data_IF_712146204807
#
_entry.id   IF_712146204807
#
_cell.length_a   1.000
_cell.length_b   1.000
_cell.length_c   1.000
_cell.angle_alpha   90.00
_cell.angle_beta   90.00
_cell.angle_gamma   90.00
#
_symmetry.space_group_name_H-M   'P 1'
#
loop_
_entity.id
_entity.type
_entity.pdbx_description
1 polymer ?
#
# COMPACT_ATOMS: atom_id res chain seq x y z
N UNK A 1 5.60 -5.40 25.35
CA UNK A 1 6.25 -6.26 24.43
C UNK A 1 5.60 -7.17 24.61
N UNK A 2 5.60 -7.91 23.24
CA UNK A 2 4.54 -9.37 23.36
C UNK A 2 5.43 -10.20 22.64
N UNK A 3 5.33 -11.41 23.15
CA UNK A 3 5.11 -12.70 22.08
C UNK A 3 4.87 -13.30 21.06
N UNK A 4 3.95 -12.30 20.47
CA UNK A 4 3.16 -12.92 19.25
C UNK A 4 4.19 -13.34 18.17
N UNK A 5 3.68 -14.65 17.98
CA UNK A 5 4.13 -15.57 17.04
C UNK A 5 3.45 -15.31 16.02
N UNK A 6 4.37 -14.94 14.98
CA UNK A 6 3.89 -14.86 13.36
C UNK A 6 2.88 -15.78 12.97
N UNK A 7 1.89 -15.65 11.87
CA UNK A 7 0.93 -16.47 11.10
C UNK A 7 1.81 -17.37 10.51
N UNK A 8 1.09 -18.33 10.48
CA UNK A 8 2.10 -20.10 10.04
C UNK A 8 1.85 -19.45 8.44
N UNK A 9 2.66 -19.73 7.24
CA UNK A 9 3.22 -19.47 6.43
C UNK A 9 2.57 -20.73 5.71
N UNK A 10 1.48 -20.22 5.10
CA UNK A 10 0.82 -21.42 3.48
C UNK A 10 1.98 -21.40 2.32
N UNK A 11 1.61 -23.03 2.15
CA UNK A 11 2.71 -23.39 0.91
C UNK A 11 2.30 -23.45 -0.31
N UNK A 12 0.53 -22.94 -0.18
CA UNK A 12 0.10 -22.61 -1.69
C UNK A 12 0.91 -21.36 -2.60
N UNK A 13 1.02 -21.98 -4.16
CA UNK A 13 1.17 -20.99 -4.85
C UNK A 13 -0.27 -20.65 -5.66
N UNK A 14 -0.44 -19.71 -6.13
CA UNK A 14 -1.56 -19.36 -6.78
C UNK A 14 -1.28 -18.94 -8.13
N UNK A 15 -1.96 -19.60 -9.10
CA UNK A 15 -1.35 -19.27 -10.72
C UNK A 15 -2.40 -17.89 -10.58
N UNK A 16 -1.44 -16.71 -11.99
CA UNK A 16 -2.60 -15.54 -12.05
C UNK A 16 -3.74 -15.86 -13.20
N UNK A 17 -4.76 -15.51 -13.02
CA UNK A 17 -5.73 -15.56 -13.65
C UNK A 17 -6.17 -14.46 -14.24
N UNK A 18 -6.56 -14.47 -15.86
CA UNK A 18 -7.54 -13.24 -16.52
C UNK A 18 -8.64 -12.81 -15.71
N UNK A 19 -8.80 -12.05 -15.72
CA UNK A 19 -9.98 -11.54 -14.39
C UNK A 19 -11.43 -11.57 -14.89
N UNK A 20 -12.27 -11.75 -14.11
CA UNK A 20 -13.29 -12.04 -14.26
C UNK A 20 -14.49 -11.58 -15.45
N UNK A 21 -15.30 -11.40 -15.57
CA UNK A 21 -16.27 -10.59 -16.53
C UNK A 21 -17.27 -9.63 -15.68
N UNK A 22 -17.03 -9.93 -14.35
CA UNK A 22 -18.00 -8.79 -13.52
C UNK A 22 -17.01 -7.88 -12.87
N UNK A 23 -15.48 -8.07 -13.08
CA UNK A 23 -14.46 -7.37 -12.23
C UNK A 23 -14.30 -6.40 -13.38
N UNK A 24 -14.01 -6.80 -14.94
CA UNK A 24 -14.07 -6.22 -15.96
C UNK A 24 -15.38 -5.52 -16.24
N UNK A 25 -16.01 -5.44 -15.93
CA UNK A 25 -17.51 -5.13 -16.21
C UNK A 25 -17.21 -3.49 -15.12
N UNK A 26 -17.29 -3.73 -13.96
CA UNK A 26 -16.83 -2.60 -12.67
C UNK A 26 -16.37 -1.21 -13.46
N UNK A 27 -15.17 -1.46 -13.60
CA UNK A 27 -14.03 -1.04 -13.74
C UNK A 27 -14.70 -0.29 -15.44
N UNK A 28 -14.93 -0.94 -16.47
CA UNK A 28 -15.72 -0.50 -17.60
C UNK A 28 -16.83 0.65 -17.41
N UNK A 29 -17.78 0.16 -16.16
CA UNK A 29 -18.62 1.30 -15.57
C UNK A 29 -18.03 2.17 -15.36
N UNK A 30 -17.00 2.30 -14.08
CA UNK A 30 -16.67 3.13 -13.58
C UNK A 30 -15.85 4.51 -15.07
N UNK A 31 -15.66 4.21 -15.42
CA UNK A 31 -14.46 4.88 -16.48
C UNK A 31 -15.74 5.39 -17.86
N UNK A 32 -16.50 4.61 -18.00
CA UNK A 32 -17.89 5.04 -18.51
C UNK A 32 -18.23 6.49 -18.30
N UNK A 33 -18.55 6.37 -16.78
CA UNK A 33 -18.95 7.10 -15.69
C UNK A 33 -18.66 8.34 -15.81
N UNK A 34 -17.10 8.64 -15.98
CA UNK A 34 -16.27 9.38 -15.68
C UNK A 34 -15.99 9.92 -17.14
N UNK A 35 -16.27 9.06 -18.36
CA UNK A 35 -15.95 9.47 -19.57
C UNK A 35 -17.48 10.17 -19.69
N UNK A 36 -18.48 10.01 -19.85
CA UNK A 36 -19.68 10.34 -19.69
C UNK A 36 -19.69 12.29 -19.08
N UNK A 37 -19.29 12.06 -17.59
CA UNK A 37 -19.19 13.25 -17.15
C UNK A 37 -18.66 13.96 -17.63
N UNK A 38 -17.29 13.71 -18.08
CA UNK A 38 -16.92 14.88 -19.20
C UNK A 38 -17.71 15.38 -20.43
N UNK A 39 -17.99 14.06 -20.99
CA UNK A 39 -18.97 14.60 -22.11
C UNK A 39 -20.15 15.84 -21.79
N UNK A 40 -20.81 15.20 -20.82
CA UNK A 40 -22.12 16.25 -20.50
C UNK A 40 -21.83 17.38 -19.69
N UNK A 41 -20.53 17.50 -18.80
CA UNK A 41 -20.33 18.58 -18.16
C UNK A 41 -19.39 19.60 -19.11
N UNK A 42 -18.66 19.08 -20.45
CA UNK A 42 -17.68 19.63 -21.07
C UNK A 42 -18.36 20.04 -22.48
N UNK A 43 -19.67 19.22 -22.58
CA UNK A 43 -20.10 20.06 -24.25
C UNK A 43 -20.91 20.67 -24.11
N UNK A 44 -21.59 21.20 -23.08
CA UNK A 44 -22.33 22.46 -22.63
C UNK A 44 -21.37 23.31 -22.57
N UNK A 45 -20.29 23.28 -21.87
CA UNK A 45 -19.96 24.65 -21.88
C UNK A 45 -18.86 25.39 -22.84
N UNK A 46 -18.06 24.41 -23.89
CA UNK A 46 -17.76 24.49 -25.17
C UNK A 46 -18.77 25.34 -25.99
N UNK A 47 -20.10 24.21 -25.82
CA UNK A 47 -21.88 25.28 -26.99
C UNK A 47 -21.80 26.17 -26.10
N UNK A 48 -21.46 27.18 -25.14
CA UNK A 48 -21.75 28.34 -24.28
C UNK A 48 -20.42 29.56 -24.75
N UNK A 49 -19.84 28.97 -25.11
CA UNK A 49 -18.61 29.93 -25.55
C UNK A 49 -17.53 29.89 -24.66
N UNK A 50 -17.67 28.88 -23.37
CA UNK A 50 -16.34 28.81 -22.48
C UNK A 50 -15.41 27.81 -23.00
N UNK A 51 -14.64 28.19 -24.03
CA UNK A 51 -13.56 27.08 -24.34
C UNK A 51 -12.81 26.77 -23.55
N UNK A 52 -12.46 27.08 -22.55
CA UNK A 52 -10.78 27.11 -22.12
C UNK A 52 -11.61 26.16 -20.91
N UNK A 53 -12.44 26.54 -20.39
CA UNK A 53 -13.20 25.37 -19.63
C UNK A 53 -13.75 24.01 -19.85
N UNK A 54 -14.45 24.25 -20.86
CA UNK A 54 -15.27 22.89 -21.69
C UNK A 54 -13.74 22.45 -22.26
N UNK A 55 -12.68 22.59 -22.56
CA UNK A 55 -11.80 21.99 -23.15
C UNK A 55 -10.99 21.28 -22.07
N UNK A 56 -10.56 21.98 -20.98
CA UNK A 56 -10.54 20.99 -19.47
C UNK A 56 -10.94 20.31 -19.17
N UNK A 57 -12.47 20.21 -18.61
CA UNK A 57 -13.40 19.44 -18.67
C UNK A 57 -13.20 18.19 -19.10
N UNK A 58 -13.25 18.45 -20.70
CA UNK A 58 -13.04 17.32 -21.97
C UNK A 58 -11.65 16.37 -21.51
N UNK A 59 -10.66 17.16 -21.18
CA UNK A 59 -9.22 16.15 -21.01
C UNK A 59 -9.33 15.75 -19.53
N UNK A 60 -10.16 16.72 -18.35
CA UNK A 60 -9.44 15.78 -17.33
C UNK A 60 -10.79 14.27 -16.90
N UNK A 61 -11.59 14.56 -17.42
CA UNK A 61 -12.92 13.42 -17.58
C UNK A 61 -12.71 12.78 -17.96
N UNK A 62 -13.01 13.71 -19.30
CA UNK A 62 -12.85 12.55 -20.83
C UNK A 62 -11.60 11.76 -21.29
N UNK A 63 -10.34 12.39 -20.99
CA UNK A 63 -8.96 12.00 -20.94
C UNK A 63 -9.04 10.95 -20.29
N UNK A 64 -8.83 11.46 -18.46
CA UNK A 64 -9.33 10.51 -17.81
C UNK A 64 -10.14 9.29 -17.67
N UNK A 65 -11.33 9.49 -18.44
CA UNK A 65 -12.09 8.22 -18.47
C UNK A 65 -11.65 7.13 -19.29
N UNK A 66 -10.59 7.62 -20.45
CA UNK A 66 -10.34 6.75 -21.60
C UNK A 66 -9.29 5.95 -21.26
N UNK A 67 -7.77 6.80 -20.14
CA UNK A 67 -7.11 6.47 -20.16
C UNK A 67 -7.47 5.41 -18.75
N UNK A 68 -8.51 5.21 -17.67
CA UNK A 68 -8.83 4.62 -17.20
C UNK A 68 -8.60 3.02 -17.86
N UNK A 69 -9.92 3.45 -19.10
CA UNK A 69 -10.45 1.84 -19.74
C UNK A 69 -8.87 1.32 -20.22
N UNK A 70 -8.00 2.19 -20.74
CA UNK A 70 -6.57 1.72 -21.79
C UNK A 70 -5.94 0.81 -20.52
N UNK A 71 -5.51 1.33 -19.72
CA UNK A 71 -4.51 1.27 -18.49
C UNK A 71 -5.15 -0.26 -17.86
N UNK A 72 -5.88 -0.60 -17.67
CA UNK A 72 -6.49 -1.45 -16.83
C UNK A 72 -6.24 -3.03 -17.33
N UNK A 73 -5.61 -3.56 -17.68
CA UNK A 73 -4.55 -4.46 -17.79
C UNK A 73 -4.11 -5.01 -16.70
N UNK A 74 -5.34 -6.33 -15.91
CA UNK A 74 -4.90 -6.62 -14.49
C UNK A 74 -4.96 -8.46 -15.18
N UNK A 75 -3.55 -8.75 -14.52
CA UNK A 75 -3.81 -10.17 -14.27
C UNK A 75 -4.37 -10.07 -12.67
N UNK A 76 -5.07 -11.06 -12.45
CA UNK A 76 -5.70 -10.70 -10.63
C UNK A 76 -5.18 -12.10 -10.44
N UNK A 77 -4.58 -12.34 -9.47
CA UNK A 77 -4.45 -13.56 -8.82
C UNK A 77 -4.90 -13.53 -6.94
N UNK A 78 -5.89 -14.76 -6.54
CA UNK A 78 -5.50 -14.24 -5.28
C UNK A 78 -4.50 -14.42 -4.32
N UNK A 79 -4.76 -13.95 -3.49
CA UNK A 79 -3.80 -13.85 -2.22
C UNK A 79 -3.88 -15.07 -1.63
N UNK A 80 -2.63 -15.94 -1.26
CA UNK A 80 -2.20 -17.07 -0.40
C UNK A 80 -2.56 -16.86 0.69
N UNK A 81 -2.53 -15.92 1.56
CA UNK A 81 -3.01 -15.55 2.83
C UNK A 81 -4.49 -16.08 3.01
N UNK A 82 -5.50 -15.06 2.84
CA UNK A 82 -6.51 -14.52 2.84
C UNK A 82 -7.65 -14.86 1.47
N UNK A 83 -6.80 -15.17 0.53
CA UNK A 83 -7.84 -15.28 -0.84
C UNK A 83 -8.21 -14.19 -1.16
N UNK A 84 -7.99 -13.01 -1.18
CA UNK A 84 -8.70 -11.82 -1.47
C UNK A 84 -7.65 -11.74 -2.43
N UNK A 85 -9.35 -11.09 -4.16
CA UNK A 85 -8.14 -10.48 -4.82
C UNK A 85 -7.16 -9.55 -4.79
N UNK A 86 -6.02 -9.33 -5.55
CA UNK A 86 -4.69 -8.65 -5.79
C UNK A 86 -5.04 -8.38 -7.09
N UNK A 87 -5.38 -6.76 -7.32
CA UNK A 87 -5.58 -6.34 -8.25
C UNK A 87 -4.59 -5.11 -8.52
N UNK A 88 -3.85 -4.55 -10.06
CA UNK A 88 -3.02 -3.68 -10.22
C UNK A 88 -1.62 -4.47 -9.59
N UNK A 89 -1.51 -5.71 -10.53
CA UNK A 89 -0.12 -6.55 -10.25
C UNK A 89 0.60 -5.65 -10.77
N UNK A 90 2.35 -5.29 -10.13
CA UNK A 90 3.37 -5.09 -11.55
C UNK A 90 3.77 -6.05 -12.52
N UNK A 91 4.00 -5.81 -13.56
CA UNK A 91 4.66 -6.89 -14.35
C UNK A 91 6.03 -7.78 -13.52
N UNK A 92 5.96 -9.03 -13.78
CA UNK A 92 6.89 -9.35 -13.29
C UNK A 92 7.95 -9.30 -14.23
N UNK A 93 8.97 -9.35 -12.83
CA UNK A 93 10.42 -9.77 -13.10
C UNK A 93 11.27 -9.75 -14.47
N UNK A 94 11.88 -9.87 -15.75
CA UNK A 94 12.60 -10.48 -16.61
C UNK A 94 13.49 -11.59 -16.03
N UNK A 95 14.06 -11.02 -15.24
CA UNK A 95 15.06 -11.35 -13.99
C UNK A 95 15.03 -13.17 -12.76
N UNK A 96 13.55 -13.17 -12.81
CA UNK A 96 13.36 -14.64 -12.49
C UNK A 96 13.14 -14.20 -10.65
N UNK A 97 13.94 -12.97 -10.52
CA UNK A 97 13.50 -12.49 -9.04
C UNK A 97 12.09 -11.98 -8.60
N UNK A 98 11.98 -12.61 -7.41
CA UNK A 98 10.08 -12.47 -7.38
C UNK A 98 10.02 -11.34 -6.83
N UNK A 99 9.18 -10.48 -7.21
CA UNK A 99 8.70 -9.28 -6.57
C UNK A 99 7.95 -9.07 -5.54
N UNK A 100 8.41 -8.55 -4.51
CA UNK A 100 7.31 -8.30 -3.49
C UNK A 100 6.02 -7.37 -3.64
N UNK A 101 4.94 -8.36 -3.81
CA UNK A 101 3.36 -8.13 -3.77
C UNK A 101 2.82 -7.52 -2.32
N UNK A 102 2.18 -6.72 -1.89
CA UNK A 102 1.69 -6.34 -0.65
C UNK A 102 -0.18 -6.98 -1.02
N UNK A 103 -0.46 -7.15 -0.02
CA UNK A 103 -2.01 -7.66 -0.30
C UNK A 103 -2.83 -6.43 0.93
N UNK A 104 -3.32 -5.74 0.13
CA UNK A 104 -4.57 -4.79 1.11
C UNK A 104 -5.12 -4.78 1.98
N UNK A 105 -5.86 -6.19 2.25
CA UNK A 105 -6.68 -6.95 2.96
C UNK A 105 -5.67 -6.92 4.08
N UNK A 106 -4.74 -8.10 4.17
CA UNK A 106 -4.14 -8.63 5.33
C UNK A 106 -2.99 -8.34 5.48
N UNK A 107 -2.21 -7.24 4.52
CA UNK A 107 -0.72 -6.95 4.56
C UNK A 107 0.03 -7.34 4.71
N UNK A 108 -0.04 -9.01 4.08
CA UNK A 108 1.06 -9.85 4.01
C UNK A 108 1.49 -9.84 2.46
N UNK A 109 2.65 -10.22 2.40
CA UNK A 109 3.70 -10.04 1.34
C UNK A 109 3.85 -11.16 0.59
N UNK A 110 3.44 -11.34 -0.76
CA UNK A 110 3.51 -12.72 -1.90
C UNK A 110 4.91 -12.31 -3.38
N UNK A 111 5.74 -13.04 -3.16
CA UNK A 111 6.47 -13.17 -4.37
C UNK A 111 5.44 -13.25 -5.58
N UNK A 112 5.63 -12.55 -6.56
CA UNK A 112 5.03 -12.35 -8.02
C UNK A 112 6.43 -12.81 -8.93
N UNK A 113 6.64 -14.09 -9.62
CA UNK A 113 7.06 -15.24 -10.39
C UNK A 113 6.61 -15.42 -11.02
N UNK A 114 6.91 -14.96 -12.78
CA UNK A 114 6.59 -15.65 -13.81
C UNK A 114 5.09 -16.75 -14.18
N UNK A 115 3.67 -15.80 -14.08
CA UNK A 115 2.31 -16.20 -13.79
C UNK A 115 1.95 -16.73 -12.33
N UNK A 116 2.91 -16.55 -11.97
CA UNK A 116 2.08 -17.24 -10.04
C UNK A 116 2.72 -16.20 -9.18
N UNK A 117 1.33 -16.23 -7.70
CA UNK A 117 1.97 -15.99 -6.91
C UNK A 117 2.29 -16.67 -5.60
N UNK A 118 3.26 -17.07 -5.47
CA UNK A 118 3.93 -17.46 -3.90
C UNK A 118 3.90 -16.70 -2.89
N UNK A 119 4.03 -17.26 -1.54
CA UNK A 119 3.91 -16.99 -0.47
C UNK A 119 6.37 -16.10 -0.66
N UNK A 120 6.27 -15.18 0.01
CA UNK A 120 7.55 -14.39 0.27
C UNK A 120 7.65 -15.36 1.18
N UNK A 121 9.52 -15.15 1.10
CA UNK A 121 10.26 -15.43 2.01
C UNK A 121 10.21 -14.94 3.55
N UNK A 122 9.44 -16.19 4.47
CA UNK A 122 9.48 -15.22 6.04
C UNK A 122 10.44 -14.89 6.26
N UNK A 123 11.90 -15.03 6.50
CA UNK A 123 12.88 -14.86 7.02
C UNK A 123 13.76 -13.74 5.88
N UNK A 124 12.85 -12.90 5.09
CA UNK A 124 13.75 -12.11 3.92
C UNK A 124 13.68 -10.89 5.29
N UNK A 125 15.32 -10.17 4.56
CA UNK A 125 15.64 -9.19 5.39
C UNK A 125 16.64 -8.23 4.43
N UNK A 126 16.06 -7.63 3.61
CA UNK A 126 15.81 -6.50 2.95
C UNK A 126 17.46 -5.49 3.35
N UNK A 127 18.04 -5.13 1.97
CA UNK A 127 19.19 -3.70 2.95
C UNK A 127 18.72 -2.54 3.45
N UNK A 128 16.92 -2.07 2.54
CA UNK A 128 16.52 -0.84 2.62
C UNK A 128 15.47 -1.25 3.40
N UNK A 129 14.63 -0.62 3.82
CA UNK A 129 13.16 -0.87 4.38
C UNK A 129 12.09 -0.97 3.40
N UNK A 130 11.59 -1.67 3.44
CA UNK A 130 10.56 -2.12 1.63
C UNK A 130 9.53 -2.55 2.19
N UNK A 131 9.46 -3.72 3.63
CA UNK A 131 8.12 -4.04 3.87
C UNK A 131 7.12 -3.24 4.95
N UNK A 132 6.04 -2.82 4.34
CA UNK A 132 5.72 -1.71 5.00
C UNK A 132 4.51 -2.53 6.15
N UNK A 133 3.86 -1.86 6.91
CA UNK A 133 3.06 -2.00 7.78
C UNK A 133 2.29 -0.94 8.32
N UNK A 134 0.66 -0.52 8.40
CA UNK A 134 0.24 0.63 9.16
C UNK A 134 0.75 0.56 10.80
N UNK A 135 0.81 1.98 10.96
CA UNK A 135 0.94 2.14 12.52
C UNK A 135 -0.30 2.13 13.16
N UNK A 136 -0.24 0.94 13.96
CA UNK A 136 -1.05 0.92 15.36
C UNK A 136 -1.33 2.07 16.09
N UNK A 137 -2.43 2.33 16.41
CA UNK A 137 -2.88 3.37 17.51
C UNK A 137 -2.27 3.01 18.76
N UNK A 138 -1.80 1.72 19.81
CA UNK A 138 -1.18 1.52 20.79
C UNK A 138 0.27 1.21 20.41
N UNK A 139 1.41 1.39 19.98
CA UNK A 139 1.88 0.40 19.51
C UNK A 139 2.70 -0.53 20.64
N UNK A 140 2.90 -1.50 20.33
CA UNK A 140 3.12 -2.73 20.92
C UNK A 140 4.43 -3.45 20.34
N UNK A 141 5.70 -3.10 20.71
CA UNK A 141 6.88 -4.14 20.04
C UNK A 141 6.72 -5.14 20.29
N UNK A 142 7.06 -6.43 19.50
CA UNK A 142 7.62 -7.11 19.43
C UNK A 142 8.97 -7.61 20.76
N UNK A 143 8.42 -8.66 21.24
CA UNK A 143 10.32 -9.14 22.41
C UNK A 143 11.10 -9.21 20.88
N UNK A 144 12.25 -8.78 21.35
CA UNK A 144 13.38 -8.91 20.26
C UNK A 144 13.89 -7.67 19.40
N UNK A 145 14.51 -7.64 19.00
CA UNK A 145 15.46 -6.62 18.02
C UNK A 145 14.62 -6.70 16.70
N UNK A 146 13.89 -5.59 15.92
CA UNK A 146 13.10 -5.60 14.66
C UNK A 146 13.85 -5.71 13.92
N UNK A 147 14.82 -6.35 13.48
CA UNK A 147 15.84 -6.47 12.51
C UNK A 147 16.03 -8.17 12.85
N UNK A 148 16.33 -8.63 13.80
CA UNK A 148 17.25 -9.91 13.84
C UNK A 148 16.53 -11.18 15.04
N UNK A 149 15.43 -10.02 15.82
CA UNK A 149 14.73 -10.80 16.90
C UNK A 149 15.73 -11.22 18.10
N UNK A 150 16.77 -10.63 18.59
CA UNK A 150 18.23 -10.97 19.49
C UNK A 150 17.62 -9.93 20.51
N UNK A 151 17.72 -10.40 21.86
CA UNK A 151 17.43 -9.33 22.94
C UNK A 151 18.02 -7.89 22.78
N UNK A 152 16.82 -6.97 23.02
CA UNK A 152 17.62 -5.66 22.35
C UNK A 152 18.34 -5.11 23.77
N UNK A 153 19.39 -4.59 23.29
CA UNK A 153 20.23 -3.38 24.07
C UNK A 153 19.77 -2.22 24.10
N UNK A 154 18.96 -1.59 23.45
CA UNK A 154 18.70 -0.44 22.68
C UNK A 154 17.38 0.01 22.49
N UNK A 155 16.65 1.18 22.64
CA UNK A 155 15.42 1.23 22.43
C UNK A 155 15.67 3.40 21.64
N UNK A 156 15.83 3.31 20.32
CA UNK A 156 15.79 4.25 19.49
C UNK A 156 14.33 4.48 19.16
N UNK A 157 14.31 6.10 19.14
CA UNK A 157 12.98 6.83 18.49
C UNK A 157 13.22 6.99 17.02
N UNK A 158 11.47 6.81 16.11
CA UNK A 158 11.72 6.71 15.05
C UNK A 158 10.74 8.17 14.61
N UNK A 159 11.27 8.89 13.59
CA UNK A 159 10.20 9.73 13.37
C UNK A 159 10.19 10.40 12.27
N UNK A 160 8.92 10.72 11.76
CA UNK A 160 8.93 11.65 10.52
C UNK A 160 7.95 12.87 10.11
N UNK A 161 8.16 13.56 9.44
CA UNK A 161 7.25 15.18 9.29
C UNK A 161 6.54 14.63 7.66
N UNK A 162 5.41 15.12 8.08
CA UNK A 162 4.72 15.50 6.85
C UNK A 162 4.69 16.84 6.35
N UNK A 163 4.50 17.49 4.93
CA UNK A 163 4.58 18.85 4.37
C UNK A 163 3.14 18.88 4.16
N UNK A 164 2.11 19.87 4.30
CA UNK A 164 1.10 19.72 4.02
C UNK A 164 1.54 20.67 2.37
N UNK A 165 1.67 19.79 1.42
CA UNK A 165 2.01 20.19 -0.31
C UNK A 165 0.93 21.50 -0.33
N UNK A 166 -0.27 21.30 -0.42
CA UNK A 166 -1.49 22.28 -0.66
C UNK A 166 -1.35 23.49 -0.16
N UNK A 167 -0.82 23.82 1.01
CA UNK A 167 -0.41 25.01 1.34
C UNK A 167 0.84 25.39 0.96
N UNK A 168 1.61 24.90 0.26
CA UNK A 168 2.94 25.86 -0.17
C UNK A 168 2.37 26.38 -1.41
N UNK A 169 0.92 25.99 -2.01
CA UNK A 169 0.92 27.17 -3.03
C UNK A 169 0.54 28.44 -2.64
N UNK A 170 0.07 28.34 -1.31
CA UNK A 170 -0.45 29.42 -0.17
C UNK A 170 0.99 30.50 0.52
N UNK A 171 1.97 29.70 0.39
CA UNK A 171 3.09 30.67 1.03
C UNK A 171 3.18 30.37 2.59
N UNK A 172 2.53 29.29 2.88
CA UNK A 172 2.18 28.30 4.60
C UNK A 172 2.52 27.06 4.76
N UNK A 173 3.77 26.79 5.33
CA UNK A 173 4.25 25.66 5.73
C UNK A 173 3.70 25.24 6.76
N UNK A 174 2.89 24.15 6.75
CA UNK A 174 2.51 23.49 8.14
C UNK A 174 2.84 22.18 8.33
N UNK A 175 4.20 22.15 8.73
CA UNK A 175 5.42 20.86 9.22
C UNK A 175 3.84 20.11 10.40
N UNK A 176 4.19 18.77 10.55
CA UNK A 176 3.40 18.16 11.22
C UNK A 176 4.81 16.48 11.50
N UNK A 177 5.69 16.76 12.83
CA UNK A 177 6.21 16.16 12.93
C UNK A 177 5.53 14.87 13.76
N UNK A 178 6.33 13.24 13.37
CA UNK A 178 5.31 12.63 14.19
C UNK A 178 6.69 11.60 14.75
N UNK A 179 6.59 11.72 15.91
CA UNK A 179 7.57 10.45 16.56
C UNK A 179 7.10 9.72 17.40
N UNK A 180 8.15 8.30 17.52
CA UNK A 180 7.78 6.84 17.84
C UNK A 180 8.23 6.71 18.80
N UNK A 181 8.82 6.56 19.94
CA UNK A 181 9.69 6.26 20.86
C UNK A 181 10.00 4.61 21.57
N UNK A 182 11.00 4.09 21.65
CA UNK A 182 10.67 2.58 22.18
C UNK A 182 10.88 1.25 21.25
N UNK A 183 11.64 2.01 20.09
CA UNK A 183 11.96 0.66 18.93
C UNK A 183 13.26 0.23 19.61
N UNK A 184 13.18 -1.71 19.67
CA UNK A 184 13.96 -1.95 19.95
C UNK A 184 15.06 -2.67 19.21
N UNK A 185 16.45 -2.53 19.16
CA UNK A 185 17.37 -2.52 19.06
C UNK A 185 18.23 -3.55 19.49
N UNK A 186 19.47 -4.28 18.64
CA UNK A 186 20.40 -4.72 19.23
C UNK A 186 21.79 -3.82 19.34
N UNK A 187 22.87 -3.90 19.50
CA UNK A 187 24.18 -3.50 19.54
C UNK A 187 24.73 -3.58 17.59
N UNK A 188 24.56 -4.92 16.97
CA UNK A 188 24.50 -4.91 16.12
C UNK A 188 23.68 -4.17 14.63
N UNK A 189 22.44 -3.65 15.29
CA UNK A 189 21.76 -3.07 14.18
C UNK A 189 21.40 -1.76 14.01
N UNK A 190 20.95 -0.94 12.85
CA UNK A 190 20.04 0.63 13.21
C UNK A 190 19.83 0.83 12.32
N UNK A 191 18.69 1.41 12.31
CA UNK A 191 17.77 2.35 11.18
C UNK A 191 16.86 1.08 10.44
N UNK A 192 16.83 0.06 11.16
CA UNK A 192 15.95 -0.66 10.75
C UNK A 192 14.60 -0.56 10.41
N UNK A 193 13.57 0.30 11.18
CA UNK A 193 12.85 0.92 10.84
C UNK A 193 12.32 2.14 10.33
N UNK A 194 11.80 2.48 9.42
CA UNK A 194 11.61 3.94 8.98
C UNK A 194 10.14 4.21 9.10
N UNK A 195 9.40 5.55 9.57
CA UNK A 195 7.86 6.04 9.56
C UNK A 195 7.97 7.30 8.40
N UNK A 196 7.17 6.68 7.38
CA UNK A 196 6.28 7.57 6.38
C UNK A 196 5.30 7.69 6.43
N UNK A 197 4.91 9.32 6.39
CA UNK A 197 3.64 9.88 6.46
C UNK A 197 3.33 9.66 4.79
N UNK A 198 1.73 8.93 4.39
CA UNK A 198 1.06 8.81 3.04
C UNK A 198 -0.34 10.17 3.04
N UNK A 199 -0.51 10.83 2.04
CA UNK A 199 -1.56 11.32 1.69
C UNK A 199 -2.75 11.09 2.75
N UNK A 200 -3.33 12.12 3.45
CA UNK A 200 -4.23 11.94 4.16
C UNK A 200 -3.63 11.97 5.78
N UNK A 201 -2.11 12.29 6.08
CA UNK A 201 -1.68 12.05 7.17
C UNK A 201 -1.81 10.29 7.51
N UNK A 202 -1.89 9.53 7.52
CA UNK A 202 -1.64 7.88 7.47
C UNK A 202 -0.06 7.55 8.32
N UNK A 203 0.16 7.32 8.82
CA UNK A 203 1.25 6.72 8.85
C UNK A 203 1.61 5.20 9.18
N UNK A 204 2.56 4.74 8.38
CA UNK A 204 3.24 3.34 8.02
C UNK A 204 4.95 3.47 8.81
N UNK A 205 4.82 2.31 9.11
CA UNK A 205 6.22 1.84 9.24
C UNK A 205 6.78 0.79 8.48
N UNK A 206 7.69 1.48 7.56
CA UNK A 206 8.98 0.42 6.71
C UNK A 206 9.70 -0.14 7.22
N UNK A 207 9.65 -1.80 7.54
CA UNK A 207 10.67 -2.46 8.06
C UNK A 207 11.75 -2.88 6.91
N UNK A 208 12.98 -3.58 7.13
CA UNK A 208 13.84 -4.52 7.06
C UNK A 208 13.75 -5.79 6.74
N UNK A 209 12.78 -6.50 8.08
CA UNK A 209 12.87 -7.69 8.44
C UNK A 209 11.26 -8.27 8.38
N UNK A 210 10.75 -8.85 7.46
CA UNK A 210 9.91 -9.16 7.09
C UNK A 210 9.01 -10.09 8.50
N UNK A 211 9.87 -11.09 8.90
CA UNK A 211 9.62 -11.51 10.50
C UNK A 211 9.19 -11.05 11.36
N UNK A 212 9.85 -10.05 11.83
CA UNK A 212 9.68 -8.88 12.63
C UNK A 212 8.70 -7.97 12.46
N UNK A 213 8.31 -7.48 11.47
CA UNK A 213 6.83 -6.76 10.85
C UNK A 213 5.93 -7.98 11.08
N UNK A 214 5.44 -9.22 10.68
CA UNK A 214 4.70 -10.08 10.93
C UNK A 214 4.36 -10.17 12.32
N UNK A 215 5.19 -10.03 13.54
CA UNK A 215 5.55 -10.36 14.66
C UNK A 215 4.92 -9.02 15.32
N UNK A 216 5.22 -7.92 14.51
CA UNK A 216 4.66 -6.85 14.86
C UNK A 216 3.16 -6.73 14.55
N UNK A 217 2.55 -6.98 13.20
CA UNK A 217 1.35 -6.99 12.59
C UNK A 217 0.21 -8.05 13.53
N UNK A 218 1.22 -9.26 14.58
CA UNK A 218 0.44 -10.35 14.86
C UNK A 218 0.64 -9.84 16.74
N UNK A 219 1.17 -8.90 17.55
CA UNK A 219 1.13 -7.95 18.58
C UNK A 219 0.11 -7.08 19.00
N UNK A 220 -0.02 -6.30 17.50
CA UNK A 220 -1.23 -5.27 17.37
C UNK A 220 -2.41 -5.57 16.98
N UNK A 221 -2.98 -6.76 16.76
CA UNK A 221 -4.05 -7.31 16.16
C UNK A 221 -5.12 -6.11 16.90
N UNK A 222 -5.85 -5.83 16.22
CA UNK A 222 -7.39 -5.55 16.46
C UNK A 222 -7.08 -3.87 17.01
N UNK A 223 -5.52 -3.50 16.87
CA UNK A 223 -5.16 -1.74 17.44
C UNK A 223 -5.21 -1.36 15.73
N UNK A 224 -5.20 -1.88 15.01
CA UNK A 224 -5.27 -0.72 13.69
C UNK A 224 -6.52 0.02 13.85
N UNK A 225 -6.29 1.14 13.14
CA UNK A 225 -7.85 2.02 12.61
C UNK A 225 -8.32 1.51 11.06
N UNK A 226 -9.41 0.36 11.23
CA UNK A 226 -9.67 -0.18 10.11
C UNK A 226 -10.23 1.41 8.89
N UNK A 227 -9.07 1.38 8.14
CA UNK A 227 -9.31 2.18 6.71
C UNK A 227 -10.55 1.77 6.14
N UNK A 228 -11.41 2.23 7.03
CA UNK A 228 -12.77 2.06 6.02
C UNK A 228 -12.68 2.59 4.78
N UNK A 229 -13.03 1.36 3.84
CA UNK A 229 -12.96 1.19 2.48
C UNK A 229 -14.00 2.17 2.25
N UNK A 230 -13.88 3.34 2.07
CA UNK A 230 -14.78 4.35 1.21
C UNK A 230 -15.38 3.11 0.16
N UNK A 231 -16.40 2.58 0.63
CA UNK A 231 -17.69 2.12 -0.17
C UNK A 231 -18.61 3.23 -0.22
N UNK A 232 -18.47 4.47 -0.99
CA UNK A 232 -19.15 5.38 -1.27
C UNK A 232 -20.18 4.08 -2.46
N UNK A 233 -21.29 4.04 -2.08
CA UNK A 233 -22.98 3.53 -2.25
C UNK A 233 -22.46 4.69 -3.83
#
# INVERSE_FOLDING_TARGET
>A
MSDAVATPVPTRSVPLRKPTSSEVASKIVSGLGVFALGVVLGGPLLYFGWTVAGTAALIFFGGGGLLVMLFSRDEVSACPFCGAALDNLPKPNADGVPRPVQCRKCWEYSGLQRGFVSPYNPNAVEERPTFRSPLAQSVVWPRGCVQCGVEPTRFDEVGTFSVNKGLLVVGAVRVKTFKLPGVPYCAAHKKAVEMKTEIGNKLFLDWRSLAMMRRYMAANRGQFVESSSSGKS
#
